data_IF_433606907172
#
_entry.id   IF_433606907172
#
_cell.length_a   1.000
_cell.length_b   1.000
_cell.length_c   1.000
_cell.angle_alpha   90.00
_cell.angle_beta   90.00
_cell.angle_gamma   90.00
#
_symmetry.space_group_name_H-M   'P 1'
#
loop_
_entity.id
_entity.type
_entity.pdbx_description
1 polymer ?
#
# COMPACT_ATOMS: atom_id res chain seq x y z
N UNK A 1 -12.84 -30.18 -31.01
CA UNK A 1 -11.46 -30.17 -31.27
C UNK A 1 -11.03 -28.74 -31.38
N UNK A 2 -10.37 -28.04 -31.09
CA UNK A 2 -10.57 -26.11 -31.60
C UNK A 2 -9.12 -26.59 -32.60
N UNK A 3 -8.61 -25.29 -33.12
CA UNK A 3 -7.28 -25.70 -34.16
C UNK A 3 -6.41 -25.31 -33.92
N UNK A 4 -6.45 -25.27 -32.33
CA UNK A 4 -4.55 -24.97 -31.82
C UNK A 4 -4.40 -26.20 -31.04
N UNK A 5 -5.22 -26.93 -30.85
CA UNK A 5 -4.58 -28.34 -30.34
C UNK A 5 -3.62 -29.59 -31.24
N UNK A 6 -4.16 -29.33 -33.04
CA UNK A 6 -3.17 -29.68 -33.69
C UNK A 6 -2.02 -29.74 -34.07
N UNK A 7 -1.16 -28.28 -33.38
CA UNK A 7 0.01 -28.08 -33.77
C UNK A 7 0.81 -28.11 -32.39
N UNK A 8 1.03 -28.75 -31.90
CA UNK A 8 1.46 -28.84 -30.23
C UNK A 8 2.14 -29.90 -30.42
N UNK A 9 3.11 -29.94 -29.99
CA UNK A 9 4.22 -31.73 -30.02
C UNK A 9 3.27 -32.76 -29.33
N UNK A 10 3.72 -34.12 -29.60
CA UNK A 10 2.78 -35.31 -29.05
C UNK A 10 3.21 -35.34 -27.82
N UNK A 11 4.71 -34.99 -27.27
CA UNK A 11 4.94 -35.09 -25.81
C UNK A 11 4.22 -34.04 -24.66
N UNK A 12 4.21 -32.89 -25.34
CA UNK A 12 3.43 -31.83 -24.49
C UNK A 12 1.54 -31.97 -24.61
N UNK A 13 0.97 -32.51 -25.41
CA UNK A 13 -0.63 -33.46 -25.59
C UNK A 13 0.06 -34.23 -24.54
N UNK A 14 0.54 -35.59 -24.00
CA UNK A 14 0.56 -36.48 -23.19
C UNK A 14 0.84 -35.86 -21.98
N UNK A 15 1.69 -34.84 -21.79
CA UNK A 15 1.52 -34.54 -20.47
C UNK A 15 0.13 -33.67 -19.86
N UNK A 16 -0.44 -33.01 -20.72
CA UNK A 16 -1.55 -32.58 -20.70
C UNK A 16 -2.77 -33.33 -20.72
N UNK A 17 -3.09 -34.84 -21.07
CA UNK A 17 -3.77 -35.74 -20.50
C UNK A 17 -3.31 -36.37 -19.26
N UNK A 18 -1.68 -36.62 -18.78
CA UNK A 18 -1.58 -37.33 -17.47
C UNK A 18 -1.65 -36.06 -16.17
N UNK A 19 -2.57 -35.07 -16.47
CA UNK A 19 -2.46 -34.26 -15.35
C UNK A 19 -3.22 -34.52 -14.67
N UNK A 20 -3.50 -34.71 -13.24
CA UNK A 20 -4.00 -34.84 -12.08
C UNK A 20 -5.73 -33.78 -11.88
N UNK A 21 -6.51 -34.18 -11.44
CA UNK A 21 -7.86 -33.72 -10.91
C UNK A 21 -8.00 -32.90 -9.80
N UNK A 22 -6.13 -32.45 -9.41
CA UNK A 22 -5.90 -32.04 -8.11
C UNK A 22 -5.40 -30.15 -8.16
N UNK A 23 -5.63 -29.79 -6.59
CA UNK A 23 -4.88 -28.33 -6.89
C UNK A 23 -3.49 -28.64 -7.12
N UNK A 24 -3.20 -27.54 -7.75
CA UNK A 24 -1.71 -27.39 -7.74
C UNK A 24 -1.22 -26.01 -8.81
N UNK A 25 -0.24 -25.90 -9.15
CA UNK A 25 0.56 -24.56 -9.98
C UNK A 25 1.09 -25.62 -11.03
N UNK A 26 0.96 -24.83 -12.72
CA UNK A 26 1.60 -25.24 -13.57
C UNK A 26 2.20 -23.97 -13.97
N UNK A 27 3.01 -24.58 -15.00
CA UNK A 27 4.43 -23.77 -15.64
C UNK A 27 4.62 -23.75 -17.34
N UNK A 28 4.30 -22.63 -18.03
CA UNK A 28 4.64 -22.94 -19.22
C UNK A 28 5.88 -22.28 -19.64
N UNK A 29 7.04 -23.22 -20.68
CA UNK A 29 7.98 -22.47 -21.18
C UNK A 29 7.82 -22.64 -22.65
N UNK A 30 8.93 -21.66 -22.71
CA UNK A 30 9.13 -21.05 -24.76
C UNK A 30 9.99 -22.68 -24.93
N UNK A 31 10.35 -22.23 -26.09
CA UNK A 31 11.05 -23.08 -27.31
C UNK A 31 12.96 -22.99 -26.80
N UNK A 32 13.07 -22.14 -25.86
CA UNK A 32 14.17 -21.75 -25.02
C UNK A 32 14.33 -22.01 -23.68
N UNK A 33 13.46 -23.22 -23.12
CA UNK A 33 13.23 -23.38 -21.64
C UNK A 33 12.84 -22.35 -20.64
N UNK A 34 12.76 -21.20 -21.11
CA UNK A 34 12.24 -19.99 -19.97
C UNK A 34 10.90 -20.14 -19.63
N UNK A 35 10.71 -19.64 -18.47
CA UNK A 35 9.10 -20.09 -17.97
C UNK A 35 8.90 -18.63 -18.83
N UNK A 36 7.57 -18.88 -19.32
CA UNK A 36 6.95 -17.60 -19.78
C UNK A 36 5.66 -18.01 -19.28
N UNK A 37 5.25 -18.42 -18.24
CA UNK A 37 3.59 -18.00 -17.71
C UNK A 37 3.70 -18.97 -16.28
N UNK A 38 3.16 -18.82 -15.19
CA UNK A 38 3.01 -19.33 -14.29
C UNK A 38 1.45 -19.49 -13.58
N UNK A 39 0.52 -20.53 -13.34
CA UNK A 39 -0.69 -20.66 -13.30
C UNK A 39 -1.12 -21.73 -12.22
N UNK A 40 -1.97 -21.21 -11.12
CA UNK A 40 -2.57 -22.03 -9.86
C UNK A 40 -4.13 -22.73 -10.88
N UNK A 41 -4.60 -23.64 -9.90
CA UNK A 41 -5.79 -24.45 -10.68
C UNK A 41 -6.08 -24.86 -9.60
N UNK A 42 -7.32 -25.03 -9.11
CA UNK A 42 -8.43 -26.25 -8.46
C UNK A 42 -8.41 -27.40 -8.91
N UNK A 43 -7.92 -27.61 -10.07
CA UNK A 43 -8.06 -28.69 -11.22
C UNK A 43 -7.19 -28.47 -12.20
N UNK A 44 -5.72 -28.69 -11.65
CA UNK A 44 -4.59 -28.97 -12.95
C UNK A 44 -5.34 -29.39 -14.42
N UNK A 45 -5.87 -30.65 -14.68
CA UNK A 45 -6.01 -31.25 -15.59
C UNK A 45 -7.26 -30.07 -16.39
N UNK A 46 -8.10 -29.66 -15.71
CA UNK A 46 -9.45 -28.88 -16.12
C UNK A 46 -8.94 -27.37 -16.91
N UNK A 47 -8.22 -27.18 -16.22
CA UNK A 47 -7.82 -25.72 -16.13
C UNK A 47 -6.36 -25.68 -17.42
N UNK A 48 -5.94 -26.60 -17.62
CA UNK A 48 -4.36 -26.75 -18.27
C UNK A 48 -5.08 -26.82 -20.26
N UNK A 49 -6.27 -27.84 -19.64
CA UNK A 49 -6.80 -28.19 -20.68
C UNK A 49 -7.83 -27.46 -21.58
N UNK A 50 -7.97 -26.17 -20.72
CA UNK A 50 -8.96 -24.68 -21.35
C UNK A 50 -8.04 -24.19 -22.17
N UNK A 51 -6.89 -24.03 -22.17
CA UNK A 51 -6.33 -22.69 -22.65
C UNK A 51 -5.43 -23.75 -24.28
N UNK A 52 -5.97 -25.46 -24.70
CA UNK A 52 -5.91 -25.55 -25.68
C UNK A 52 -6.95 -26.17 -26.58
N UNK A 53 -8.12 -26.31 -25.90
CA UNK A 53 -9.45 -26.90 -25.93
C UNK A 53 -10.56 -25.50 -26.34
N UNK A 54 -9.85 -24.21 -25.99
CA UNK A 54 -11.02 -23.09 -26.72
C UNK A 54 -10.23 -21.99 -27.65
N UNK A 55 -11.23 -21.71 -27.85
CA UNK A 55 -10.67 -20.04 -29.08
C UNK A 55 -10.71 -19.35 -27.68
N UNK A 56 -9.86 -18.62 -27.82
CA UNK A 56 -9.48 -17.28 -26.97
C UNK A 56 -9.84 -16.06 -27.71
N UNK A 57 -10.90 -15.13 -26.89
CA UNK A 57 -10.87 -14.14 -28.24
C UNK A 57 -10.60 -12.88 -28.12
N UNK A 58 -9.14 -12.81 -26.96
CA UNK A 58 -8.07 -12.53 -26.86
C UNK A 58 -7.13 -12.41 -27.50
N UNK A 59 -6.36 -11.69 -27.76
CA UNK A 59 -5.05 -11.47 -28.47
C UNK A 59 -3.96 -12.31 -27.90
N UNK A 60 -3.61 -11.61 -26.70
CA UNK A 60 -2.49 -11.93 -25.47
C UNK A 60 -2.96 -13.22 -25.17
N UNK A 61 -3.80 -14.09 -24.88
CA UNK A 61 -4.11 -15.32 -24.59
C UNK A 61 -3.08 -16.20 -25.75
N UNK A 62 -4.06 -16.19 -26.59
CA UNK A 62 -3.66 -16.15 -28.46
C UNK A 62 -1.69 -16.05 -28.41
N UNK A 63 -1.34 -15.24 -28.28
CA UNK A 63 0.31 -14.89 -28.05
C UNK A 63 1.19 -16.49 -27.20
N UNK A 64 0.23 -16.28 -26.15
CA UNK A 64 0.68 -17.10 -24.80
C UNK A 64 0.85 -18.57 -25.51
N UNK A 65 -0.26 -19.18 -25.73
CA UNK A 65 -0.79 -20.44 -26.64
C UNK A 65 0.06 -20.68 -27.66
N UNK A 66 0.51 -20.16 -28.28
CA UNK A 66 1.65 -20.25 -29.38
C UNK A 66 2.59 -20.14 -28.98
N UNK A 67 2.97 -19.38 -28.21
CA UNK A 67 4.88 -19.75 -27.61
C UNK A 67 4.73 -20.93 -26.23
N UNK A 68 4.24 -21.30 -26.44
CA UNK A 68 3.92 -22.63 -25.02
C UNK A 68 4.69 -24.02 -26.08
N UNK A 69 5.87 -24.15 -25.79
CA UNK A 69 6.39 -24.95 -26.18
C UNK A 69 6.78 -26.32 -25.42
N UNK A 70 6.68 -26.32 -24.16
CA UNK A 70 6.89 -27.32 -23.03
C UNK A 70 5.78 -27.00 -21.70
N UNK A 71 5.52 -27.98 -20.32
CA UNK A 71 5.07 -27.66 -19.39
C UNK A 71 5.68 -28.38 -18.51
N UNK A 72 4.85 -27.76 -17.37
CA UNK A 72 5.14 -28.62 -15.88
C UNK A 72 4.14 -28.32 -14.93
N UNK A 73 4.20 -29.06 -14.05
CA UNK A 73 2.95 -29.07 -13.19
C UNK A 73 3.41 -29.16 -11.76
N UNK A 74 2.98 -28.66 -10.53
CA UNK A 74 3.17 -29.04 -9.28
C UNK A 74 2.03 -29.26 -7.98
N UNK A 75 1.75 -30.30 -8.01
CA UNK A 75 0.58 -30.95 -7.19
C UNK A 75 0.24 -30.29 -5.74
N UNK A 76 -0.15 -29.67 -5.12
CA UNK A 76 -0.52 -29.21 -3.55
C UNK A 76 -1.88 -29.62 -2.78
N UNK A 77 -1.76 -30.00 -1.81
CA UNK A 77 -2.88 -30.01 -0.97
C UNK A 77 -3.53 -29.39 -1.04
N UNK A 78 -3.86 -28.19 -0.99
CA UNK A 78 -5.04 -26.69 -0.90
C UNK A 78 -4.57 -26.00 -1.83
N UNK A 79 -5.47 -25.59 -2.27
CA UNK A 79 -5.69 -24.26 -3.02
C UNK A 79 -5.07 -22.98 -2.59
N UNK A 80 -4.95 -22.99 -1.61
CA UNK A 80 -4.50 -21.81 -0.65
C UNK A 80 -2.78 -22.25 -0.85
N UNK A 81 -2.61 -23.40 -0.84
CA UNK A 81 -0.96 -23.87 -0.79
C UNK A 81 -0.85 -23.33 -2.55
N UNK A 82 -1.57 -23.55 -3.80
CA UNK A 82 -1.62 -23.34 -4.62
C UNK A 82 -1.01 -21.83 -5.32
N UNK A 83 -1.93 -21.30 -4.41
CA UNK A 83 -1.76 -19.47 -4.31
C UNK A 83 -0.29 -18.92 -4.01
N UNK A 84 0.11 -19.42 -2.79
CA UNK A 84 1.38 -19.06 -2.16
C UNK A 84 2.50 -19.62 -3.14
N UNK A 85 2.32 -20.55 -3.55
CA UNK A 85 3.31 -21.61 -4.52
C UNK A 85 2.94 -20.55 -5.83
N UNK A 86 2.02 -20.76 -6.57
CA UNK A 86 2.12 -19.20 -7.58
C UNK A 86 2.77 -18.20 -7.83
N UNK A 87 2.49 -17.42 -6.48
CA UNK A 87 3.06 -16.44 -6.04
C UNK A 87 4.34 -16.46 -6.02
N UNK A 88 5.38 -17.39 -5.03
CA UNK A 88 6.77 -17.36 -4.79
C UNK A 88 7.07 -17.52 -6.37
N UNK A 89 7.03 -18.48 -7.03
CA UNK A 89 7.37 -18.38 -9.01
C UNK A 89 7.19 -17.19 -9.22
N UNK A 90 5.83 -16.36 -9.41
CA UNK A 90 6.20 -15.43 -10.27
C UNK A 90 6.84 -14.39 -9.94
N UNK A 91 7.30 -14.71 -8.53
CA UNK A 91 8.38 -13.42 -8.31
C UNK A 91 9.39 -14.12 -8.71
N UNK A 92 10.17 -14.88 -8.60
CA UNK A 92 11.22 -15.80 -8.72
C UNK A 92 11.38 -15.41 -10.29
N UNK A 93 10.69 -16.35 -10.95
CA UNK A 93 11.04 -16.75 -12.32
C UNK A 93 10.52 -15.14 -13.22
N UNK A 94 9.59 -14.12 -12.58
CA UNK A 94 9.28 -13.10 -13.45
C UNK A 94 8.94 -13.10 -15.14
N UNK A 95 7.92 -14.28 -15.27
CA UNK A 95 7.29 -14.74 -16.38
C UNK A 95 6.84 -13.56 -17.42
N UNK A 96 7.26 -13.58 -18.47
CA UNK A 96 7.12 -12.57 -19.30
C UNK A 96 4.96 -12.42 -19.61
N UNK A 97 4.30 -13.06 -19.07
CA UNK A 97 2.86 -13.28 -19.22
C UNK A 97 2.08 -13.36 -17.54
N UNK A 98 2.67 -13.01 -16.71
CA UNK A 98 1.88 -12.96 -15.75
C UNK A 98 2.07 -11.57 -15.25
N UNK A 99 1.16 -11.31 -14.60
CA UNK A 99 0.82 -10.02 -13.26
C UNK A 99 2.15 -9.54 -12.81
N UNK A 100 2.80 -8.47 -12.84
CA UNK A 100 3.94 -8.02 -12.12
C UNK A 100 3.25 -7.30 -11.53
N UNK A 101 3.37 -7.18 -10.38
CA UNK A 101 3.76 -6.03 -9.48
C UNK A 101 4.65 -5.07 -9.85
N UNK A 102 4.50 -3.92 -10.00
CA UNK A 102 5.21 -2.74 -10.17
C UNK A 102 5.44 -1.99 -9.05
N UNK A 103 6.24 -2.52 -8.02
CA UNK A 103 6.75 -2.01 -6.58
C UNK A 103 8.26 -1.76 -6.33
N UNK A 104 8.35 -0.78 -6.50
CA UNK A 104 9.99 -0.39 -6.06
C UNK A 104 10.23 0.89 -5.02
N UNK A 105 8.64 1.39 -4.51
CA UNK A 105 8.64 2.67 -3.79
C UNK A 105 8.37 1.97 -2.01
N UNK A 106 9.40 2.11 -1.62
CA UNK A 106 9.47 2.14 -0.13
C UNK A 106 8.54 3.55 0.49
N UNK A 107 6.95 3.26 1.09
CA UNK A 107 6.24 3.57 1.85
C UNK A 107 6.62 4.13 3.32
N UNK A 108 6.39 5.47 3.69
CA UNK A 108 7.12 5.98 5.01
C UNK A 108 6.34 5.37 6.17
N UNK A 109 7.75 5.17 7.22
CA UNK A 109 6.62 4.11 8.37
C UNK A 109 7.01 5.36 9.75
N UNK A 110 6.30 4.98 10.71
CA UNK A 110 6.63 5.85 12.08
C UNK A 110 7.31 4.93 12.90
N UNK A 111 8.72 4.95 12.87
CA UNK A 111 9.68 3.49 13.75
C UNK A 111 9.47 4.54 15.35
N UNK A 112 9.26 3.43 15.92
CA UNK A 112 9.44 3.48 17.56
C UNK A 112 10.14 2.72 18.09
N UNK A 113 11.68 3.08 18.51
CA UNK A 113 13.03 2.69 18.83
C UNK A 113 12.99 1.79 19.64
N UNK A 114 13.57 0.22 19.80
CA UNK A 114 14.34 -0.56 21.73
C UNK A 114 14.91 -0.04 22.12
N UNK A 115 14.95 1.39 22.79
CA UNK A 115 15.87 1.78 23.60
C UNK A 115 15.56 2.22 24.73
N UNK A 116 16.24 2.14 25.78
CA UNK A 116 15.98 3.14 27.61
C UNK A 116 14.70 3.99 27.10
N UNK A 117 15.17 4.91 26.02
CA UNK A 117 14.05 6.01 26.61
C UNK A 117 14.12 5.81 24.29
N UNK A 118 12.99 5.08 24.30
CA UNK A 118 12.81 5.09 22.52
C UNK A 118 12.31 6.59 22.23
N UNK A 119 13.03 6.34 20.58
CA UNK A 119 13.00 7.75 19.69
C UNK A 119 11.51 7.16 19.33
N UNK A 120 11.29 7.95 18.50
CA UNK A 120 9.92 8.18 17.82
C UNK A 120 10.47 9.20 16.20
N UNK A 121 10.23 8.37 14.99
CA UNK A 121 10.95 9.15 13.79
C UNK A 121 10.10 8.52 12.81
N UNK A 122 10.01 9.31 11.46
CA UNK A 122 9.90 8.89 9.79
C UNK A 122 10.92 7.87 9.48
N UNK A 123 10.41 6.94 9.05
CA UNK A 123 11.74 6.18 8.28
C UNK A 123 10.79 5.42 6.83
N UNK A 124 11.50 4.77 5.95
CA UNK A 124 11.36 4.76 4.87
C UNK A 124 11.82 3.03 4.93
N UNK A 125 12.75 2.57 6.07
CA UNK A 125 13.30 1.14 6.07
C UNK A 125 12.83 0.27 7.97
N UNK A 126 12.39 -0.76 7.12
CA UNK A 126 12.12 -1.63 8.08
C UNK A 126 13.62 -2.46 8.70
N UNK A 127 14.22 -2.19 9.65
CA UNK A 127 15.07 -2.66 10.36
C UNK A 127 14.33 -3.97 11.15
N UNK A 128 15.31 -5.25 10.91
CA UNK A 128 15.45 -6.27 11.59
C UNK A 128 16.11 -5.87 13.95
N UNK A 129 16.01 -4.46 13.90
CA UNK A 129 16.19 -4.50 14.98
C UNK A 129 15.37 -4.38 16.21
N UNK A 130 14.61 -4.66 16.63
CA UNK A 130 13.54 -4.91 17.68
C UNK A 130 12.73 -4.02 17.59
N UNK A 131 12.87 -2.35 16.78
CA UNK A 131 11.94 -1.25 17.09
C UNK A 131 10.81 -1.89 16.16
N UNK A 132 9.45 -1.01 16.37
CA UNK A 132 8.33 -1.68 16.40
C UNK A 132 8.28 -0.63 15.03
N UNK A 133 7.42 -0.71 14.11
CA UNK A 133 7.16 -0.26 12.86
C UNK A 133 5.95 0.19 12.52
N UNK A 134 5.02 1.43 12.24
CA UNK A 134 3.67 1.38 12.24
C UNK A 134 3.17 2.33 10.83
N UNK A 135 2.62 1.37 10.50
CA UNK A 135 1.74 2.30 8.73
C UNK A 135 2.04 0.90 7.97
N UNK A 136 2.07 0.93 6.31
CA UNK A 136 2.21 2.45 5.71
C UNK A 136 1.63 3.19 6.01
N UNK A 137 2.21 4.33 5.41
CA UNK A 137 1.53 5.59 5.10
C UNK A 137 1.30 5.37 3.55
N UNK A 138 0.42 6.32 2.92
CA UNK A 138 0.18 6.78 1.83
C UNK A 138 1.00 7.33 1.18
N UNK A 139 1.68 8.69 1.73
CA UNK A 139 2.63 9.85 1.72
C UNK A 139 3.30 9.95 2.49
N UNK A 140 4.23 11.04 2.61
CA UNK A 140 4.88 11.58 3.79
C UNK A 140 4.17 13.16 4.59
N UNK A 141 3.38 13.29 3.95
CA UNK A 141 2.17 13.74 4.93
C UNK A 141 1.65 13.93 5.47
N UNK A 142 0.79 12.91 5.39
CA UNK A 142 0.27 12.03 6.02
C UNK A 142 0.32 11.46 7.54
N UNK A 143 2.00 10.65 7.45
CA UNK A 143 2.73 10.28 8.36
C UNK A 143 3.29 11.45 8.89
N UNK A 144 3.62 12.38 8.58
CA UNK A 144 4.19 13.60 9.27
C UNK A 144 2.97 14.15 10.14
N UNK A 145 2.03 14.61 9.96
CA UNK A 145 0.52 15.21 10.46
C UNK A 145 0.40 14.08 12.06
N UNK A 146 0.55 12.42 11.59
CA UNK A 146 0.53 11.91 12.82
C UNK A 146 1.60 12.57 13.55
N UNK A 147 3.01 12.46 13.11
CA UNK A 147 4.14 12.89 14.39
C UNK A 147 4.16 13.95 14.65
N UNK A 148 3.62 15.38 13.91
CA UNK A 148 3.76 16.08 14.58
C UNK A 148 2.30 16.47 15.66
N UNK A 149 1.45 15.66 15.77
CA UNK A 149 0.49 15.84 16.53
C UNK A 149 1.27 14.93 17.63
N UNK A 150 1.37 13.48 17.85
CA UNK A 150 2.14 12.80 19.13
C UNK A 150 3.44 14.03 19.48
N UNK A 151 4.47 14.77 18.66
CA UNK A 151 4.89 15.94 19.56
C UNK A 151 4.52 16.66 20.05
N UNK A 152 3.44 17.46 20.03
CA UNK A 152 2.18 18.46 20.40
C UNK A 152 1.97 17.99 21.70
N UNK A 153 1.60 16.40 21.61
CA UNK A 153 0.90 16.03 22.79
C UNK A 153 2.33 15.45 23.90
N UNK A 154 3.22 15.29 23.55
CA UNK A 154 4.16 14.77 24.08
C UNK A 154 5.73 14.91 24.02
N UNK A 155 6.62 15.43 25.32
CA UNK A 155 8.36 15.66 24.99
C UNK A 155 8.77 14.51 24.70
N UNK A 156 8.98 13.99 23.58
CA UNK A 156 9.96 13.06 22.94
C UNK A 156 11.36 13.80 22.31
N UNK A 157 11.90 12.53 23.11
CA UNK A 157 13.63 12.56 22.51
C UNK A 157 13.94 12.48 20.79
N UNK A 158 14.06 13.63 20.09
CA UNK A 158 14.67 13.54 18.50
C UNK A 158 15.82 13.00 18.37
N UNK A 159 16.69 13.29 19.04
CA UNK A 159 18.35 12.80 19.49
C UNK A 159 19.11 11.76 19.27
N UNK A 160 19.72 11.88 18.49
CA UNK A 160 20.75 10.42 18.04
C UNK A 160 21.68 10.15 19.42
N UNK A 161 21.62 10.87 20.68
CA UNK A 161 23.26 10.62 21.50
C UNK A 161 22.35 9.21 22.15
N UNK A 162 23.15 8.11 21.92
CA UNK A 162 23.27 7.17 23.23
C UNK A 162 22.71 7.39 24.37
N UNK A 163 21.52 7.03 24.64
CA UNK A 163 21.39 7.05 26.41
C UNK A 163 21.54 5.82 27.23
N UNK A 164 22.17 5.30 28.05
CA UNK A 164 22.47 3.89 28.44
C UNK A 164 22.59 4.28 29.98
N UNK A 165 22.41 3.03 30.90
CA UNK A 165 22.51 3.31 32.24
C UNK A 165 24.21 4.12 32.73
N UNK A 166 25.07 3.14 31.93
CA UNK A 166 26.22 3.85 32.09
C UNK A 166 26.77 5.07 31.44
N UNK A 167 25.49 6.03 31.02
CA UNK A 167 25.94 7.11 30.36
C UNK A 167 25.49 8.26 31.42
N UNK A 168 24.48 7.95 31.91
CA UNK A 168 23.56 8.10 32.94
C UNK A 168 24.25 8.25 34.49
N UNK A 169 25.35 7.30 34.63
CA UNK A 169 26.12 7.00 35.76
C UNK A 169 27.05 8.22 35.59
N UNK A 170 27.86 8.59 34.65
CA UNK A 170 28.89 9.02 34.28
C UNK A 170 28.91 10.68 34.58
N UNK A 171 26.99 11.30 34.13
CA UNK A 171 26.95 12.48 34.44
C UNK A 171 27.55 13.07 32.79
N UNK A 172 27.57 12.73 31.96
CA UNK A 172 28.04 13.26 30.91
C UNK A 172 27.29 13.91 30.23
N UNK A 173 25.50 13.74 30.35
CA UNK A 173 24.55 14.51 29.70
C UNK A 173 25.02 16.11 29.64
N UNK A 174 24.09 16.47 28.70
CA UNK A 174 24.13 18.03 28.71
C UNK A 174 22.85 18.45 28.12
N UNK A 175 21.88 19.48 28.42
CA UNK A 175 20.60 19.58 28.42
C UNK A 175 20.92 20.84 27.46
N UNK A 176 19.91 20.12 25.97
CA UNK A 176 20.27 20.59 24.98
C UNK A 176 19.30 21.89 24.30
N UNK A 177 19.03 22.23 23.42
CA UNK A 177 17.72 23.09 22.72
C UNK A 177 16.66 22.71 22.85
N UNK A 178 16.48 21.59 22.33
CA UNK A 178 15.10 20.60 22.84
C UNK A 178 14.55 20.37 24.16
N UNK A 179 15.32 20.61 24.88
CA UNK A 179 15.40 20.27 26.69
C UNK A 179 14.49 21.87 26.71
N UNK A 180 14.91 23.05 26.54
CA UNK A 180 14.83 24.41 26.87
C UNK A 180 13.73 24.64 25.72
N UNK A 181 13.34 24.04 24.53
CA UNK A 181 12.06 24.65 24.07
C UNK A 181 11.14 23.62 24.49
N UNK A 182 11.10 23.01 25.76
CA UNK A 182 9.92 21.62 26.28
C UNK A 182 9.70 21.16 25.10
N UNK A 183 10.59 20.14 24.18
CA UNK A 183 9.97 19.23 23.06
C UNK A 183 11.03 18.08 23.83
N UNK A 184 11.29 17.99 24.47
CA UNK A 184 12.11 16.92 25.23
C UNK A 184 12.10 16.85 26.64
N UNK A 185 12.28 15.33 27.55
CA UNK A 185 12.05 15.78 29.08
C UNK A 185 13.13 15.74 29.88
N UNK A 186 14.82 15.42 29.05
CA UNK A 186 16.24 15.79 29.66
C UNK A 186 16.63 14.59 29.38
N UNK A 187 16.37 13.46 28.86
CA UNK A 187 16.66 11.81 29.27
C UNK A 187 18.43 11.81 29.06
N UNK A 188 19.43 12.35 28.23
CA UNK A 188 20.44 12.08 28.30
C UNK A 188 20.81 12.99 29.85
N UNK A 189 20.25 13.60 30.94
CA UNK A 189 20.35 13.66 31.85
C UNK A 189 19.79 13.30 33.22
N UNK A 190 19.35 12.09 32.92
CA UNK A 190 18.60 11.46 33.94
C UNK A 190 17.05 12.35 34.83
N UNK A 191 16.81 13.51 33.87
CA UNK A 191 15.74 14.38 34.46
C UNK A 191 14.23 13.56 34.84
N UNK A 192 14.47 12.34 33.94
CA UNK A 192 12.58 11.86 33.79
C UNK A 192 13.24 10.45 33.83
N UNK A 193 12.38 8.99 34.56
CA UNK A 193 12.86 8.05 34.76
C UNK A 193 12.45 7.45 33.52
N UNK A 194 12.86 6.19 33.37
CA UNK A 194 12.58 5.37 31.84
C UNK A 194 11.25 4.80 32.60
N UNK A 195 9.97 4.73 33.10
CA UNK A 195 9.12 4.28 33.55
C UNK A 195 8.29 5.61 33.65
N UNK A 196 8.87 6.53 33.62
CA UNK A 196 7.66 7.77 33.24
C UNK A 196 7.61 8.52 31.95
N UNK A 197 8.77 8.06 31.20
CA UNK A 197 8.99 8.44 29.92
C UNK A 197 8.51 7.17 29.07
N UNK A 198 8.52 5.62 29.72
CA UNK A 198 7.83 4.46 29.35
C UNK A 198 5.93 5.10 28.80
N UNK A 199 5.68 5.55 30.02
CA UNK A 199 4.35 5.83 29.77
C UNK A 199 4.00 7.07 28.78
N UNK A 200 4.82 7.87 28.43
CA UNK A 200 4.78 8.59 26.83
C UNK A 200 4.55 8.07 25.85
N UNK A 201 5.63 6.61 25.71
CA UNK A 201 5.60 5.77 24.48
C UNK A 201 4.36 5.23 24.51
N UNK A 202 3.92 4.71 25.71
CA UNK A 202 2.38 3.43 25.46
C UNK A 202 1.44 4.41 24.85
N UNK A 203 1.34 5.83 25.75
CA UNK A 203 -0.09 6.78 24.79
C UNK A 203 0.67 6.78 23.42
N UNK A 204 1.77 7.12 22.84
CA UNK A 204 2.21 7.05 21.41
C UNK A 204 1.93 6.05 20.65
N UNK A 205 2.30 4.58 21.33
CA UNK A 205 1.60 3.66 20.64
C UNK A 205 0.14 3.45 20.40
N UNK A 206 -0.75 3.76 21.97
CA UNK A 206 -2.03 3.68 21.31
C UNK A 206 -2.43 4.63 20.37
N UNK A 207 -2.10 5.81 20.27
CA UNK A 207 -2.17 6.77 19.19
C UNK A 207 -2.00 5.65 17.48
N UNK A 208 -0.87 5.58 17.47
CA UNK A 208 -0.07 4.78 16.57
C UNK A 208 -1.09 3.92 16.15
N UNK A 209 -1.82 2.90 16.77
CA UNK A 209 -2.66 2.05 17.01
C UNK A 209 -4.59 2.26 15.70
N UNK A 210 -4.24 3.70 16.24
CA UNK A 210 -5.87 4.38 15.74
C UNK A 210 -6.48 3.93 17.21
N UNK A 211 -5.86 3.85 19.09
CA UNK A 211 -6.49 3.80 19.64
C UNK A 211 -6.82 5.05 20.54
N UNK A 212 -6.85 6.01 19.42
CA UNK A 212 -7.68 7.58 20.27
C UNK A 212 -8.71 7.60 21.40
N UNK A 213 -9.58 6.31 21.31
CA UNK A 213 -11.04 6.36 22.00
C UNK A 213 -10.31 6.18 23.64
N UNK A 214 -9.54 5.70 23.90
CA UNK A 214 -9.16 5.25 25.17
C UNK A 214 -8.12 6.13 25.78
N UNK A 215 -7.02 6.81 25.01
CA UNK A 215 -6.56 7.84 24.92
C UNK A 215 -7.48 9.21 25.15
N UNK A 216 -8.52 9.64 24.64
CA UNK A 216 -10.09 10.45 25.07
C UNK A 216 -10.08 10.09 26.59
N UNK A 217 -10.66 9.32 26.66
CA UNK A 217 -11.07 8.32 28.05
C UNK A 217 -10.59 8.77 29.29
N UNK A 218 -9.34 8.32 28.98
CA UNK A 218 -8.26 9.09 29.88
C UNK A 218 -7.88 10.19 30.31
N UNK A 219 -7.70 11.35 29.17
CA UNK A 219 -7.40 12.61 29.13
C UNK A 219 -8.58 13.49 30.10
N UNK A 220 -10.15 12.88 29.64
CA UNK A 220 -10.95 13.48 30.26
C UNK A 220 -11.15 12.83 31.77
N UNK A 221 -11.11 11.65 32.66
CA UNK A 221 -10.81 11.04 33.51
C UNK A 221 -9.73 12.03 34.45
N UNK A 222 -8.70 12.17 34.02
CA UNK A 222 -7.64 12.95 34.41
C UNK A 222 -7.67 14.56 35.09
N UNK A 223 -8.42 15.16 33.42
CA UNK A 223 -8.82 16.36 33.53
C UNK A 223 -10.33 16.75 34.70
N UNK A 224 -10.64 15.84 34.50
CA UNK A 224 -12.31 16.08 36.08
C UNK A 224 -11.49 15.55 37.53
N UNK A 225 -9.99 14.78 37.61
CA UNK A 225 -9.42 14.67 39.10
C UNK A 225 -8.68 15.83 39.27
N UNK A 226 -7.76 16.33 38.60
CA UNK A 226 -7.31 17.65 38.42
C UNK A 226 -8.47 18.64 39.10
N UNK A 227 -9.64 19.02 38.45
CA UNK A 227 -10.55 19.64 38.13
C UNK A 227 -10.75 19.66 40.01
N UNK A 228 -11.16 18.44 39.90
CA UNK A 228 -11.80 18.13 41.89
C UNK A 228 -10.48 18.55 42.38
N UNK A 229 -9.23 18.42 42.51
CA UNK A 229 -8.29 18.81 43.00
C UNK A 229 -7.95 20.10 43.44
N UNK A 230 -8.72 21.00 42.60
CA UNK A 230 -8.70 22.92 42.00
C UNK A 230 -7.04 22.95 41.40
N UNK A 231 -6.78 21.88 40.63
CA UNK A 231 -5.51 22.17 40.29
C UNK A 231 -5.37 22.75 38.82
N UNK A 232 -6.61 23.63 38.49
CA UNK A 232 -7.33 24.34 37.14
C UNK A 232 -5.59 24.09 36.39
N UNK A 233 -4.79 24.98 36.36
CA UNK A 233 -3.52 24.88 35.20
C UNK A 233 -3.30 23.58 34.71
N UNK A 234 -3.40 22.29 35.09
CA UNK A 234 -3.02 21.40 34.86
C UNK A 234 -4.25 20.59 33.91
N UNK A 235 -5.24 20.68 34.43
CA UNK A 235 -6.57 20.63 34.24
C UNK A 235 -6.84 21.38 33.14
N UNK A 236 -6.45 22.36 32.60
CA UNK A 236 -6.34 23.24 31.15
C UNK A 236 -5.45 22.43 30.30
N UNK A 237 -3.90 22.26 30.44
CA UNK A 237 -2.82 21.35 29.91
C UNK A 237 -3.61 20.36 29.32
N UNK A 238 -4.47 19.63 29.98
CA UNK A 238 -4.74 18.22 29.59
C UNK A 238 -6.52 18.40 28.82
N UNK A 239 -6.72 19.36 28.67
CA UNK A 239 -7.89 20.53 27.91
C UNK A 239 -7.49 20.28 26.62
N UNK A 240 -6.65 21.28 26.84
CA UNK A 240 -5.80 20.98 25.27
C UNK A 240 -5.59 20.02 24.51
N UNK A 241 -5.06 18.99 25.04
CA UNK A 241 -4.26 17.64 24.82
C UNK A 241 -5.55 17.03 24.16
N UNK A 242 -6.43 17.21 24.99
CA UNK A 242 -7.87 16.39 24.57
C UNK A 242 -8.48 17.24 23.33
N UNK A 243 -8.44 18.07 23.62
CA UNK A 243 -9.04 19.27 22.14
C UNK A 243 -8.42 19.01 20.67
N UNK A 244 -7.05 18.47 20.77
CA UNK A 244 -5.81 18.07 19.63
C UNK A 244 -6.24 16.82 19.56
N UNK A 245 -6.23 15.56 20.05
CA UNK A 245 -6.68 14.35 19.94
C UNK A 245 -8.07 14.51 19.17
N UNK A 246 -9.22 15.18 19.63
CA UNK A 246 -10.34 15.23 19.74
C UNK A 246 -10.40 15.71 17.83
N UNK A 247 -9.76 16.77 17.71
CA UNK A 247 -9.46 17.42 16.06
C UNK A 247 -8.95 16.70 15.28
N UNK A 248 -7.86 16.19 15.69
CA UNK A 248 -6.61 14.34 14.80
C UNK A 248 -8.15 13.97 14.77
N UNK A 249 -8.64 12.59 15.44
CA UNK A 249 -9.90 12.17 15.40
C UNK A 249 -11.00 12.42 14.08
N UNK A 250 -11.57 14.03 14.63
CA UNK A 250 -12.74 14.33 13.70
C UNK A 250 -11.84 14.25 11.98
N UNK A 251 -11.03 14.69 12.20
CA UNK A 251 -9.73 15.38 10.53
C UNK A 251 -9.80 13.45 10.15
N UNK A 252 -9.46 12.85 10.82
CA UNK A 252 -9.37 11.00 10.24
C UNK A 252 -9.80 10.45 10.42
N UNK A 253 -11.21 10.57 10.75
CA UNK A 253 -12.61 9.97 10.61
C UNK A 253 -13.18 9.91 9.18
N UNK A 254 -12.96 8.78 8.70
CA UNK A 254 -13.90 9.30 7.32
C UNK A 254 -14.64 8.60 7.25
N UNK A 255 -15.19 7.62 8.73
CA UNK A 255 -16.59 6.75 9.04
C UNK A 255 -16.81 6.78 10.28
N UNK A 256 -18.04 6.07 10.73
CA UNK A 256 -18.62 5.86 11.79
C UNK A 256 -17.79 5.18 12.40
N UNK A 257 -17.19 5.38 14.18
CA UNK A 257 -16.68 4.84 15.04
C UNK A 257 -17.47 3.23 15.38
N UNK A 258 -18.31 2.59 14.86
CA UNK A 258 -18.69 1.44 14.94
C UNK A 258 -17.89 0.87 14.25
N UNK A 259 -17.32 1.27 13.08
CA UNK A 259 -16.55 0.16 12.28
C UNK A 259 -15.37 -0.20 12.70
N UNK A 260 -15.06 -1.11 13.32
CA UNK A 260 -13.75 -1.73 13.54
C UNK A 260 -12.94 -2.34 13.55
N UNK A 261 -11.71 -2.68 13.03
CA UNK A 261 -10.96 -3.81 12.51
C UNK A 261 -11.22 -3.87 11.08
N UNK A 262 -11.31 -3.34 10.14
CA UNK A 262 -11.78 -3.06 8.56
C UNK A 262 -10.95 -3.30 7.57
N UNK A 263 -10.26 -4.36 6.60
CA UNK A 263 -9.91 -4.20 5.72
C UNK A 263 -10.03 -3.63 4.28
N UNK A 264 -10.21 -2.63 3.47
CA UNK A 264 -10.50 -2.33 2.41
C UNK A 264 -9.94 -1.87 1.03
N UNK A 265 -10.25 -2.61 0.25
CA UNK A 265 -9.73 -2.68 -1.13
C UNK A 265 -10.20 -2.01 -2.40
N UNK A 266 -9.69 -0.89 -2.45
CA UNK A 266 -10.45 -0.41 -3.71
C UNK A 266 -9.68 -0.19 -4.47
N UNK A 267 -10.50 -0.32 -5.73
CA UNK A 267 -9.76 -0.54 -7.38
C UNK A 267 -9.68 0.39 -8.06
N UNK A 268 -8.96 0.83 -9.02
CA UNK A 268 -9.29 1.84 -10.30
C UNK A 268 -8.26 1.16 -11.55
N UNK A 269 -9.54 0.52 -12.09
CA UNK A 269 -9.27 -0.18 -13.15
C UNK A 269 -9.71 0.87 -14.43
N UNK A 270 -9.34 1.22 -15.63
CA UNK A 270 -10.39 1.80 -16.65
C UNK A 270 -10.38 0.97 -18.26
N UNK A 271 -9.77 -0.70 -17.62
CA UNK A 271 -9.47 -1.67 -18.56
C UNK A 271 -8.07 -1.93 -19.75
N UNK A 272 -7.50 -0.59 -18.70
CA UNK A 272 -6.28 -0.84 -19.77
C UNK A 272 -5.03 -2.15 -18.67
N UNK A 273 -3.65 -1.84 -19.09
CA UNK A 273 -2.72 -2.51 -19.02
C UNK A 273 -2.52 -2.59 -17.17
N UNK A 274 -2.68 -0.99 -16.45
CA UNK A 274 -2.48 -0.99 -15.31
C UNK A 274 -3.75 -0.78 -14.47
N UNK A 275 -3.63 -1.81 -13.30
CA UNK A 275 -4.57 -1.42 -12.06
C UNK A 275 -4.10 -1.25 -10.98
N UNK A 276 -4.30 -0.24 -10.27
CA UNK A 276 -4.27 0.25 -9.17
C UNK A 276 -5.35 -0.25 -7.71
N UNK A 277 -4.54 -0.51 -7.03
CA UNK A 277 -5.31 -1.12 -5.60
C UNK A 277 -4.94 -0.71 -4.50
N UNK A 278 -5.64 0.66 -3.83
CA UNK A 278 -5.52 0.44 -2.70
C UNK A 278 -6.06 -0.16 -1.68
N UNK A 279 -5.26 -1.02 -1.00
CA UNK A 279 -5.26 -1.24 1.02
C UNK A 279 -5.36 0.02 1.87
N UNK A 280 -6.45 -0.42 2.65
CA UNK A 280 -6.57 0.72 3.91
C UNK A 280 -7.09 -0.35 4.98
N UNK A 281 -6.18 -0.11 6.37
CA UNK A 281 -6.66 -1.12 7.47
C UNK A 281 -7.54 0.26 8.48
N UNK A 282 -8.48 0.11 8.43
CA UNK A 282 -9.45 1.10 9.76
C UNK A 282 -9.70 -0.02 10.53
N UNK A 283 -9.40 1.15 11.63
CA UNK A 283 -9.71 1.16 13.29
C UNK A 283 -10.35 2.24 13.94
N UNK A 284 -11.23 1.57 14.44
CA UNK A 284 -12.33 2.62 15.06
C UNK A 284 -12.69 4.05 14.42
N UNK A 285 -12.89 4.26 12.63
CA UNK A 285 -13.00 4.76 11.91
C UNK A 285 -12.04 5.56 11.58
N UNK A 286 -11.02 5.17 11.77
CA UNK A 286 -9.37 6.02 11.50
C UNK A 286 -8.64 4.83 11.01
N UNK A 287 -7.76 5.66 9.50
CA UNK A 287 -6.97 4.81 8.62
C UNK A 287 -5.68 4.57 9.40
N UNK A 288 -5.44 3.51 9.55
CA UNK A 288 -4.29 3.25 10.35
C UNK A 288 -3.21 2.47 9.55
N UNK A 289 -3.52 2.35 8.34
CA UNK A 289 -1.83 1.92 6.94
C UNK A 289 -2.94 1.83 6.01
N UNK A 290 -2.53 2.55 5.07
CA UNK A 290 -2.35 2.80 3.87
C UNK A 290 -1.56 2.69 2.67
N UNK A 291 -1.94 2.08 1.29
CA UNK A 291 -0.72 1.67 0.76
C UNK A 291 -1.63 1.33 -1.14
N UNK A 292 -0.80 1.78 -2.13
CA UNK A 292 -1.74 1.50 -3.23
C UNK A 292 -0.71 0.64 -3.85
N UNK A 293 -1.25 -0.59 -4.58
CA UNK A 293 -0.73 -1.72 -5.46
C UNK A 293 -0.65 -1.35 -6.47
N UNK A 294 0.47 -1.23 -7.17
CA UNK A 294 0.41 -1.16 -9.32
C UNK A 294 0.56 -2.72 -9.69
N UNK A 295 -0.89 -3.07 -10.37
CA UNK A 295 -0.78 -3.95 -10.85
C UNK A 295 -0.22 -3.90 -12.33
N UNK A 296 -0.23 -4.83 -13.29
CA UNK A 296 0.75 -4.56 -14.48
C UNK A 296 -0.24 -5.71 -14.99
N UNK A 297 -1.73 -5.78 -15.54
CA UNK A 297 -2.19 -6.91 -16.02
C UNK A 297 -1.58 -7.27 -17.52
N UNK A 298 -1.58 -8.84 -18.02
CA UNK A 298 -1.07 -9.25 -18.94
C UNK A 298 -1.60 -10.04 -19.96
N UNK A 299 -2.90 -10.71 -18.85
CA UNK A 299 -4.24 -11.31 -19.65
C UNK A 299 -5.25 -11.03 -19.21
N UNK A 300 -6.20 -11.74 -19.12
CA UNK A 300 -7.45 -11.78 -18.65
C UNK A 300 -7.60 -11.65 -17.34
N UNK A 301 -6.93 -11.32 -16.39
CA UNK A 301 -6.91 -11.21 -15.17
C UNK A 301 -8.39 -10.76 -14.80
N UNK A 302 -9.25 -11.30 -14.00
CA UNK A 302 -10.54 -10.91 -13.23
C UNK A 302 -9.92 -10.05 -11.80
N UNK A 303 -10.99 -9.74 -11.87
CA UNK A 303 -10.86 -8.59 -10.48
C UNK A 303 -10.99 -9.47 -9.48
N UNK A 304 -11.44 -10.29 -9.20
CA UNK A 304 -11.32 -11.41 -8.03
C UNK A 304 -9.74 -11.99 -8.08
N UNK A 305 -9.53 -12.32 -9.08
CA UNK A 305 -7.63 -12.72 -9.00
C UNK A 305 -7.35 -11.57 -8.50
N UNK A 306 -7.05 -10.69 -8.68
CA UNK A 306 -6.27 -9.10 -9.00
C UNK A 306 -6.48 -8.97 -7.01
N UNK A 307 -7.70 -9.33 -6.82
CA UNK A 307 -8.31 -8.94 -5.21
C UNK A 307 -6.79 -10.51 -4.36
N UNK A 308 -7.04 -11.57 -4.68
CA UNK A 308 -6.89 -12.47 -4.35
C UNK A 308 -5.28 -12.18 -3.99
N UNK A 309 -4.56 -11.68 -5.19
CA UNK A 309 -3.07 -11.05 -5.09
C UNK A 309 -2.73 -10.40 -4.64
N UNK A 310 -3.36 -9.03 -4.14
CA UNK A 310 -3.29 -7.98 -3.80
C UNK A 310 -3.75 -8.49 -2.34
N UNK A 311 -4.39 -9.09 -1.74
CA UNK A 311 -4.64 -9.82 -0.20
C UNK A 311 -3.28 -10.06 0.34
N UNK A 312 -2.87 -11.62 -0.87
CA UNK A 312 -1.90 -12.49 -0.26
C UNK A 312 -0.80 -11.81 -0.18
N UNK A 313 0.08 -10.51 -1.38
CA UNK A 313 0.93 -9.72 -1.19
C UNK A 313 0.99 -8.44 0.33
N UNK A 314 -0.52 -8.10 0.53
CA UNK A 314 -0.10 -7.43 1.69
C UNK A 314 -0.03 -8.82 3.06
N UNK A 315 -0.73 -9.28 3.18
CA UNK A 315 -0.31 -10.69 4.36
C UNK A 315 1.44 -10.78 4.27
N UNK A 316 2.07 -11.38 3.00
CA UNK A 316 3.19 -11.85 2.95
C UNK A 316 4.26 -10.78 3.01
N UNK A 317 4.23 -9.25 2.66
CA UNK A 317 4.95 -8.40 3.00
C UNK A 317 4.75 -7.56 4.53
N UNK A 318 3.59 -7.37 4.64
CA UNK A 318 3.39 -6.13 6.01
C UNK A 318 2.74 -7.89 7.37
N UNK A 319 2.59 -9.06 7.02
CA UNK A 319 2.04 -9.87 7.81
C UNK A 319 0.81 -9.45 8.74
N UNK A 320 -0.10 -8.88 7.51
CA UNK A 320 -1.65 -8.73 7.94
C UNK A 320 -2.45 -10.43 8.41
N UNK A 321 -2.67 -10.01 9.00
CA UNK A 321 -4.29 -11.15 9.22
C UNK A 321 -5.77 -10.54 8.97
N UNK A 322 -6.79 -10.97 8.28
CA UNK A 322 -8.26 -10.22 8.37
C UNK A 322 -8.93 -11.23 8.65
N UNK A 323 -9.83 -10.55 9.55
CA UNK A 323 -10.81 -10.77 9.81
C UNK A 323 -12.11 -10.31 8.94
N UNK A 324 -12.19 -8.83 8.87
CA UNK A 324 -13.55 -8.49 8.01
C UNK A 324 -12.67 -7.47 6.86
N UNK A 325 -12.71 -8.04 5.50
CA UNK A 325 -12.43 -7.55 3.92
C UNK A 325 -13.50 -6.88 3.56
N UNK A 326 -13.86 -5.40 3.23
CA UNK A 326 -14.46 -5.12 2.23
C UNK A 326 -13.87 -4.40 0.74
N UNK A 327 -14.33 -5.13 -0.06
CA UNK A 327 -13.88 -4.92 -1.30
C UNK A 327 -15.26 -4.85 -2.43
N UNK A 328 -15.07 -4.32 -3.59
CA UNK A 328 -15.86 -4.45 -4.85
C UNK A 328 -16.77 -5.65 -5.25
N UNK A 329 -15.45 -7.04 -5.64
CA UNK A 329 -16.15 -8.02 -5.68
C UNK A 329 -16.03 -9.08 -4.64
N UNK A 330 -15.78 -10.73 -4.60
CA UNK A 330 -15.39 -11.39 -4.20
C UNK A 330 -13.83 -11.98 -4.43
N UNK A 331 -13.23 -12.36 -4.02
CA UNK A 331 -11.76 -13.12 -4.32
C UNK A 331 -12.25 -13.97 -4.54
N UNK A 332 -10.96 -14.26 -5.69
CA UNK A 332 -10.70 -15.49 -6.37
C UNK A 332 -11.00 -17.44 -6.03
N UNK A 333 -10.66 -17.07 -4.47
CA UNK A 333 -10.32 -17.99 -3.56
C UNK A 333 -10.75 -17.62 -2.11
N UNK A 334 -11.13 -18.80 -1.55
CA UNK A 334 -11.49 -18.65 -0.17
C UNK A 334 -10.33 -18.26 0.82
N UNK A 335 -10.27 -17.12 1.61
CA UNK A 335 -9.68 -17.18 2.75
C UNK A 335 -10.38 -17.48 3.87
N UNK A 336 -9.58 -18.58 4.42
CA UNK A 336 -10.33 -19.14 5.91
C UNK A 336 -10.52 -17.87 6.69
N UNK A 337 -11.83 -18.27 7.38
CA UNK A 337 -11.88 -17.11 8.71
C UNK A 337 -11.96 -15.81 7.91
N UNK A 338 -12.39 -15.17 6.47
CA UNK A 338 -12.11 -13.68 6.43
C UNK A 338 -13.74 -13.69 5.99
N UNK A 339 -14.47 -12.76 6.47
CA UNK A 339 -16.04 -12.43 6.02
C UNK A 339 -15.41 -11.08 4.95
N UNK A 340 -16.11 -11.47 3.31
CA UNK A 340 -15.38 -10.32 2.14
C UNK A 340 -17.21 -10.31 2.24
N UNK A 341 -17.10 -8.44 2.36
CA UNK A 341 -18.31 -8.08 2.25
C UNK A 341 -18.33 -7.15 0.78
N UNK A 342 -19.05 -7.37 -0.17
CA UNK A 342 -19.26 -6.14 -1.06
C UNK A 342 -20.54 -5.39 -1.25
N UNK A 343 -20.13 -3.61 -0.11
CA UNK A 343 -21.56 -3.57 0.15
C UNK A 343 -21.73 -2.55 -0.89
N UNK A 344 -23.11 -2.06 -0.96
CA UNK A 344 -23.72 -1.69 -1.78
C UNK A 344 -24.20 0.15 -1.12
N UNK A 345 -24.28 0.26 0.05
CA UNK A 345 -24.81 1.09 0.89
C UNK A 345 -24.31 1.36 2.03
N UNK A 346 -24.36 2.31 3.05
CA UNK A 346 -23.71 2.96 4.41
C UNK A 346 -22.67 3.14 4.64
N UNK A 347 -21.74 3.01 5.72
CA UNK A 347 -19.99 3.70 6.07
C UNK A 347 -18.95 2.47 5.35
N UNK A 348 -19.54 0.84 5.04
CA UNK A 348 -18.75 0.31 4.51
C UNK A 348 -18.33 0.55 2.96
N UNK A 349 -20.20 1.11 2.11
CA UNK A 349 -19.87 1.59 0.63
C UNK A 349 -18.29 3.16 0.79
N UNK A 350 -18.94 3.63 1.81
CA UNK A 350 -17.99 5.10 1.86
C UNK A 350 -16.51 4.60 2.12
N UNK A 351 -16.16 3.83 2.46
CA UNK A 351 -14.87 3.24 2.62
C UNK A 351 -14.31 3.11 1.45
N UNK A 352 -15.20 1.86 0.76
CA UNK A 352 -14.19 1.41 -0.35
C UNK A 352 -14.72 2.41 -1.21
N UNK A 353 -15.23 3.89 -1.45
CA UNK A 353 -15.08 4.68 -2.30
C UNK A 353 -13.91 5.91 -2.14
N UNK A 354 -13.26 5.86 -0.60
CA UNK A 354 -12.37 6.49 -0.44
C UNK A 354 -10.97 5.82 -1.03
N UNK A 355 -11.02 4.31 -0.65
CA UNK A 355 -9.69 3.40 -1.20
C UNK A 355 -9.82 3.68 -2.86
N UNK A 356 -10.78 3.67 -3.30
CA UNK A 356 -11.33 3.81 -4.90
C UNK A 356 -10.96 5.32 -5.02
N UNK A 357 -11.11 6.14 -4.55
CA UNK A 357 -10.15 7.43 -5.37
C UNK A 357 -8.93 7.74 -4.34
N UNK A 358 -8.83 6.73 -3.63
CA UNK A 358 -6.87 6.63 -3.16
C UNK A 358 -6.00 5.97 -4.78
N UNK A 359 -6.88 5.10 -5.42
CA UNK A 359 -6.24 3.85 -6.20
C UNK A 359 -6.19 5.23 -7.39
N UNK A 360 -7.29 5.49 -7.80
CA UNK A 360 -7.69 6.74 -8.98
C UNK A 360 -6.22 7.24 -8.99
N UNK A 361 -6.32 8.75 -7.40
CA UNK A 361 -5.35 9.37 -7.71
C UNK A 361 -3.80 9.00 -7.89
N UNK A 362 -3.59 8.21 -6.89
CA UNK A 362 -2.29 7.10 -7.58
C UNK A 362 -2.09 7.35 -8.67
N UNK A 363 -2.90 6.33 -10.25
CA UNK A 363 -2.45 6.33 -11.11
C UNK A 363 -2.60 7.89 -11.72
N UNK A 364 -3.17 9.33 -11.54
CA UNK A 364 -3.23 10.20 -11.89
C UNK A 364 -1.68 10.68 -11.75
N UNK A 365 -1.29 10.32 -10.43
CA UNK A 365 0.03 10.84 -10.30
C UNK A 365 1.39 9.73 -11.07
N UNK A 366 1.11 8.79 -11.08
CA UNK A 366 1.87 8.13 -12.05
C UNK A 366 1.96 8.20 -13.09
N UNK A 367 0.77 8.86 -13.74
CA UNK A 367 0.71 9.57 -15.42
C UNK A 367 1.31 10.59 -15.52
N UNK A 368 1.55 11.50 -14.64
CA UNK A 368 2.05 12.60 -14.68
C UNK A 368 3.25 12.41 -14.34
N UNK A 369 4.01 11.79 -13.56
CA UNK A 369 5.30 11.35 -13.32
C UNK A 369 6.15 10.62 -15.09
N UNK A 370 5.40 9.85 -15.14
CA UNK A 370 5.89 9.28 -16.70
C UNK A 370 5.54 10.72 -17.82
N UNK A 371 4.66 11.91 -18.01
CA UNK A 371 4.67 12.82 -18.80
C UNK A 371 5.64 13.81 -18.53
N UNK A 372 6.49 13.79 -17.12
CA UNK A 372 7.72 14.34 -16.97
C UNK A 372 8.62 13.72 -17.09
N UNK A 373 8.74 12.38 -17.08
CA UNK A 373 9.89 11.45 -17.32
C UNK A 373 10.72 11.24 -19.02
N UNK A 374 9.69 11.20 -19.98
CA UNK A 374 9.16 11.26 -21.00
C UNK A 374 9.01 12.29 -21.92
N UNK A 375 10.14 12.69 -22.85
CA UNK A 375 9.65 14.43 -23.24
C UNK A 375 9.30 14.13 -24.30
N UNK A 376 9.68 12.92 -25.39
CA UNK A 376 8.76 12.79 -26.28
C UNK A 376 7.36 12.51 -26.39
N UNK A 377 6.81 12.16 -25.37
CA UNK A 377 5.23 11.46 -24.88
C UNK A 377 4.83 12.95 -25.12
N UNK A 378 5.51 13.37 -23.84
CA UNK A 378 5.19 15.15 -23.69
C UNK A 378 5.00 16.30 -25.09
N UNK A 379 6.08 15.63 -25.79
CA UNK A 379 5.82 16.92 -27.42
C UNK A 379 4.74 16.39 -27.99
N UNK A 380 4.64 15.12 -27.95
CA UNK A 380 3.74 14.13 -29.04
C UNK A 380 1.75 14.32 -28.55
N UNK A 381 2.16 14.52 -27.10
CA UNK A 381 0.38 14.68 -26.63
C UNK A 381 0.16 16.30 -26.75
N UNK A 382 1.39 17.46 -26.60
CA UNK A 382 1.50 18.59 -26.90
C UNK A 382 0.93 18.71 -28.67
N UNK A 383 1.61 18.42 -29.55
CA UNK A 383 1.42 18.13 -30.80
C UNK A 383 -0.37 17.68 -31.20
N UNK A 384 -0.66 16.67 -30.70
CA UNK A 384 -1.96 15.98 -31.12
C UNK A 384 -3.25 17.18 -30.69
N UNK A 385 -2.82 17.78 -29.30
CA UNK A 385 -4.00 18.98 -28.79
C UNK A 385 -3.75 19.85 -29.84
N UNK A 386 -2.43 20.12 -30.07
CA UNK A 386 -2.54 21.72 -31.09
C UNK A 386 -3.27 21.39 -32.23
N UNK A 387 -3.02 19.44 -32.97
CA UNK A 387 -3.68 18.99 -34.00
C UNK A 387 -5.22 19.34 -34.13
N UNK A 388 -5.85 18.66 -32.39
CA UNK A 388 -7.05 19.02 -32.28
C UNK A 388 -7.60 20.23 -32.18
N UNK A 389 -7.07 21.33 -31.34
CA UNK A 389 -7.79 22.88 -31.37
C UNK A 389 -7.59 23.28 -32.43
N UNK A 390 -6.73 23.55 -33.30
CA UNK A 390 -6.46 24.10 -35.18
C UNK A 390 -7.00 22.87 -35.56
N UNK A 391 -7.80 22.08 -35.90
CA UNK A 391 -8.53 20.99 -36.60
C UNK A 391 -7.46 20.99 -37.56
N UNK A 392 -5.76 20.47 -37.53
CA UNK A 392 -5.04 19.88 -38.61
C UNK A 392 -5.17 18.88 -39.08
N UNK A 393 -5.24 18.72 -39.98
CA UNK A 393 -5.15 17.34 -40.86
C UNK A 393 -4.29 16.33 -40.22
N UNK A 394 -3.03 16.73 -39.96
CA UNK A 394 -1.69 16.25 -39.45
C UNK A 394 -1.01 16.32 -38.39
N UNK A 395 -0.14 16.00 -38.02
CA UNK A 395 0.72 16.89 -36.57
C UNK A 395 1.65 17.80 -36.76
N UNK A 396 1.86 18.80 -36.13
CA UNK A 396 2.24 20.22 -36.98
C UNK A 396 3.83 19.67 -36.19
N UNK A 397 4.70 19.57 -37.54
CA UNK A 397 6.02 19.08 -36.54
C UNK A 397 6.64 20.37 -37.17
N UNK A 398 6.35 21.28 -37.23
CA UNK A 398 7.04 22.83 -37.52
C UNK A 398 6.00 23.95 -37.21
N UNK A 399 6.63 24.67 -36.02
CA UNK A 399 5.65 25.87 -35.54
C UNK A 399 6.38 27.07 -35.66
N UNK A 400 6.16 28.38 -36.33
CA UNK A 400 6.57 29.41 -36.78
C UNK A 400 5.61 30.23 -36.37
N UNK A 401 6.45 31.00 -35.86
CA UNK A 401 5.62 32.67 -34.60
C UNK A 401 6.12 33.42 -35.44
N UNK A 402 5.41 34.41 -35.93
CA UNK A 402 5.89 35.60 -36.29
C UNK A 402 4.99 36.85 -35.42
N UNK A 403 6.10 37.46 -35.35
CA UNK A 403 5.56 38.79 -33.88
C UNK A 403 5.38 40.16 -35.37
N UNK A 404 4.15 40.48 -35.47
CA UNK A 404 4.04 41.69 -36.57
C UNK A 404 4.10 43.35 -35.71
N UNK A 405 4.50 43.16 -34.46
CA UNK A 405 4.66 44.63 -33.20
C UNK A 405 5.36 43.82 -31.82
N UNK A 406 7.19 44.29 -32.51
CA UNK A 406 7.76 44.55 -31.73
C UNK A 406 8.73 45.83 -31.94
N UNK A 407 7.73 47.03 -31.71
CA UNK A 407 8.84 48.13 -31.65
C UNK A 407 9.58 47.90 -30.40
N UNK A 408 10.39 47.77 -30.63
CA UNK A 408 11.88 48.12 -29.73
C UNK A 408 11.43 49.06 -29.40
N UNK A 409 11.81 49.39 -28.04
CA UNK A 409 11.84 51.16 -27.59
C UNK A 409 13.32 51.60 -28.08
N UNK A 410 13.56 52.82 -28.42
CA UNK A 410 14.84 53.37 -29.42
C UNK A 410 14.74 53.68 -27.79
N UNK A 411 16.14 54.13 -26.75
CA UNK A 411 16.42 54.33 -26.01
C UNK A 411 17.58 55.43 -26.35
N UNK A 412 17.06 56.77 -26.50
CA UNK A 412 17.59 58.15 -26.56
C UNK A 412 18.48 58.44 -25.42
#
# INVERSE_FOLDING_TARGET
>A
MGKHSKNKSPELQEKIALLPETPGVYMYYDSEGTVIYVGKAKNLKRRVSSYFNRTHDVLRTNLLVRAIADMNSIVVPTEADALNLENSMIKEYKPRYNVLLKDDKSYPWICVTKEMYPRVFLTRQRLRDGARYYGPYTNVGAARAVLDLIRELYPIRGCRVPVTPDSLARGKGRLCLEYHLKRCPGCCTGLISPEDYGQYIENVRQILRGDTGQLLAHLRSEMERLSAELRFEQAQELKEQYQLVERYQARSAIVSPALDDVDVFGFDDDGGNDVYINYMHVRRGAVTRSLTLQYKRRLEETPGQLLSYAMQEITDTFGVTYDEVVAHCEPDMEFPGVTVTVPQRGDRAKLLDVARRNARQRRADALKHLERTDPEKRTMKTLERIKADFRLSELPRHIAVSYRHLTLPTNR
#
